data_IF_120378503524
#
_entry.id   IF_120378503524
#
_cell.length_a   1.000
_cell.length_b   1.000
_cell.length_c   1.000
_cell.angle_alpha   90.00
_cell.angle_beta   90.00
_cell.angle_gamma   90.00
#
_symmetry.space_group_name_H-M   'P 1'
#
loop_
_entity.id
_entity.type
_entity.pdbx_description
1 polymer ?
#
# COMPACT_ATOMS: atom_id res chain seq x y z
N UNK A 1 -4.55 -29.15 14.50
CA UNK A 1 -3.08 -28.39 14.74
C UNK A 1 -3.35 -26.70 14.88
N UNK A 2 -4.10 -25.83 15.63
CA UNK A 2 -3.95 -24.44 15.58
C UNK A 2 -2.76 -24.27 15.35
N UNK A 3 -2.71 -23.67 13.71
CA UNK A 3 -1.77 -23.19 13.09
C UNK A 3 -0.85 -22.03 13.89
N UNK A 4 0.46 -22.27 14.70
CA UNK A 4 0.38 -21.25 15.66
C UNK A 4 1.45 -19.77 15.33
N UNK A 5 1.60 -20.31 13.63
CA UNK A 5 2.13 -19.55 12.71
C UNK A 5 1.67 -19.30 11.47
N UNK A 6 1.73 -17.98 11.09
CA UNK A 6 1.62 -18.09 9.17
C UNK A 6 2.48 -17.25 8.79
N UNK A 7 2.94 -17.77 7.85
CA UNK A 7 4.39 -17.79 6.90
C UNK A 7 4.12 -17.22 5.66
N UNK A 8 5.04 -16.60 5.43
CA UNK A 8 4.76 -15.14 4.17
C UNK A 8 6.39 -14.96 3.42
N UNK A 9 6.30 -15.58 2.19
CA UNK A 9 7.21 -15.67 1.05
C UNK A 9 7.52 -13.97 1.03
N UNK A 10 8.44 -13.55 0.88
CA UNK A 10 9.18 -11.94 0.39
C UNK A 10 10.21 -12.35 -0.36
N UNK A 11 9.99 -11.46 -2.04
CA UNK A 11 10.56 -11.78 -2.81
C UNK A 11 11.06 -10.14 -3.26
N UNK A 12 12.29 -10.27 -3.77
CA UNK A 12 12.48 -8.86 -4.01
C UNK A 12 12.65 -8.93 -5.14
N UNK A 13 11.96 -7.95 -5.93
CA UNK A 13 11.99 -7.36 -7.32
C UNK A 13 11.69 -6.52 -8.47
N UNK A 14 12.56 -5.53 -8.19
CA UNK A 14 13.06 -3.83 -8.77
C UNK A 14 13.96 -4.36 -10.14
N UNK A 15 13.99 -3.36 -10.52
CA UNK A 15 15.16 -3.20 -11.51
C UNK A 15 16.57 -2.50 -11.11
N UNK A 16 17.56 -3.44 -11.73
CA UNK A 16 17.91 -3.88 -12.23
C UNK A 16 17.25 -5.94 -12.39
N UNK A 17 16.90 -6.31 -11.48
CA UNK A 17 16.55 -7.63 -11.07
C UNK A 17 16.00 -8.40 -12.14
N UNK A 18 16.56 -9.35 -13.23
CA UNK A 18 16.30 -10.25 -14.02
C UNK A 18 15.05 -10.92 -13.59
N UNK A 19 14.82 -11.39 -13.04
CA UNK A 19 14.17 -12.29 -11.91
C UNK A 19 13.71 -11.82 -10.21
N UNK A 20 12.50 -12.21 -9.49
CA UNK A 20 12.26 -12.06 -8.60
C UNK A 20 13.57 -13.57 -7.26
N UNK A 21 13.87 -12.79 -6.34
CA UNK A 21 14.96 -13.49 -5.41
C UNK A 21 14.10 -13.49 -4.34
N UNK A 22 14.11 -14.59 -3.57
CA UNK A 22 13.15 -14.75 -2.02
C UNK A 22 14.20 -14.24 -1.18
N UNK A 23 13.76 -13.20 -0.38
CA UNK A 23 14.57 -12.63 0.64
C UNK A 23 14.74 -13.05 1.96
N UNK A 24 13.26 -13.62 2.55
CA UNK A 24 13.28 -14.24 3.51
C UNK A 24 11.62 -14.67 3.28
N UNK A 25 11.35 -14.93 4.95
CA UNK A 25 10.31 -14.91 5.10
C UNK A 25 9.65 -13.97 6.66
N UNK A 26 8.53 -13.28 6.43
CA UNK A 26 7.73 -12.58 7.14
C UNK A 26 7.26 -13.71 7.77
N UNK A 27 6.68 -13.61 9.13
CA UNK A 27 5.82 -14.56 10.23
C UNK A 27 5.06 -14.19 11.11
N UNK A 28 4.14 -14.38 11.16
CA UNK A 28 2.67 -13.48 11.95
C UNK A 28 2.72 -14.96 12.98
N UNK A 29 2.56 -14.77 13.72
CA UNK A 29 2.63 -15.35 15.20
C UNK A 29 0.95 -14.98 16.24
N UNK A 30 0.46 -16.08 15.89
CA UNK A 30 -0.57 -16.27 16.49
C UNK A 30 -1.12 -16.36 18.38
N UNK A 31 -0.25 -15.58 19.12
CA UNK A 31 -0.53 -15.88 20.33
C UNK A 31 -1.59 -15.11 21.26
N UNK A 32 -2.44 -14.87 22.71
CA UNK A 32 -3.19 -14.28 22.84
C UNK A 32 -2.80 -12.72 23.44
N UNK A 33 -3.16 -11.77 22.57
CA UNK A 33 -2.90 -10.76 23.04
C UNK A 33 -2.47 -9.86 22.05
N UNK A 34 -1.57 -10.12 21.13
CA UNK A 34 -0.74 -9.23 19.96
C UNK A 34 -0.43 -10.32 18.70
N UNK A 35 -0.55 -9.97 17.70
CA UNK A 35 -0.16 -10.48 16.24
C UNK A 35 1.36 -10.14 16.32
N UNK A 36 2.34 -10.96 16.97
CA UNK A 36 3.73 -10.21 16.21
C UNK A 36 4.02 -10.81 15.20
N UNK A 37 4.86 -10.06 14.49
CA UNK A 37 5.82 -10.26 13.07
C UNK A 37 7.43 -10.54 13.44
N UNK A 38 7.66 -11.46 12.72
CA UNK A 38 8.90 -12.22 13.15
C UNK A 38 9.87 -11.82 11.92
N UNK A 39 10.97 -11.43 11.23
CA UNK A 39 11.44 -11.43 9.66
C UNK A 39 12.61 -12.41 9.63
N UNK A 40 13.10 -13.34 8.92
CA UNK A 40 13.90 -13.72 9.00
C UNK A 40 14.24 -14.08 7.21
N UNK A 41 16.03 -13.25 7.08
CA UNK A 41 16.14 -13.83 6.02
C UNK A 41 16.74 -14.88 5.13
N UNK A 42 16.25 -15.10 3.82
CA UNK A 42 17.12 -16.49 3.20
C UNK A 42 18.22 -16.45 3.28
N UNK A 43 19.41 -17.62 3.34
CA UNK A 43 20.61 -17.58 3.58
C UNK A 43 21.49 -17.46 2.38
N UNK A 44 20.97 -17.92 0.98
CA UNK A 44 20.96 -17.55 -0.31
C UNK A 44 21.04 -15.58 -0.35
N UNK A 45 20.39 -15.30 -0.03
CA UNK A 45 19.96 -13.86 -0.29
C UNK A 45 21.38 -13.03 0.70
N UNK A 46 21.40 -13.71 2.21
CA UNK A 46 22.62 -13.13 2.91
C UNK A 46 23.71 -13.13 2.33
N UNK A 47 24.06 -14.00 1.42
CA UNK A 47 25.55 -14.82 0.92
C UNK A 47 25.53 -13.71 -0.70
N UNK A 48 24.46 -13.30 -0.99
CA UNK A 48 24.65 -12.71 -2.69
C UNK A 48 24.74 -11.25 -2.57
N UNK A 49 25.47 -10.65 -1.81
CA UNK A 49 26.03 -9.39 -1.43
C UNK A 49 25.27 -8.45 -2.17
N UNK A 50 24.09 -8.77 -2.69
CA UNK A 50 22.99 -7.69 -3.01
C UNK A 50 21.77 -7.33 -2.20
N UNK A 51 22.69 -7.28 -0.83
CA UNK A 51 21.70 -6.65 0.47
C UNK A 51 21.26 -5.08 0.41
N UNK A 52 20.30 -4.63 0.45
CA UNK A 52 19.98 -3.50 0.51
C UNK A 52 19.47 -3.34 2.52
N UNK A 53 19.72 -2.10 2.94
CA UNK A 53 18.92 -1.78 4.45
C UNK A 53 17.31 -1.82 3.87
N UNK A 54 16.38 -3.16 4.05
CA UNK A 54 14.80 -2.40 3.90
C UNK A 54 14.52 -1.95 5.17
N UNK A 55 15.06 -2.11 6.52
CA UNK A 55 14.38 -1.53 7.80
C UNK A 55 15.84 -1.31 8.22
N UNK A 56 15.44 0.02 9.16
CA UNK A 56 16.55 -0.37 10.55
C UNK A 56 16.47 -1.64 11.40
N UNK A 57 15.41 -1.90 11.90
CA UNK A 57 14.81 -3.07 12.61
C UNK A 57 15.08 -4.31 11.83
N UNK A 58 15.59 -4.36 10.89
CA UNK A 58 16.21 -5.77 10.18
C UNK A 58 17.64 -5.64 10.16
N UNK A 59 18.03 -6.67 10.44
CA UNK A 59 19.78 -6.43 10.35
C UNK A 59 20.02 -7.84 9.36
N UNK A 60 21.52 -7.48 9.07
CA UNK A 60 21.93 -8.95 8.02
C UNK A 60 22.57 -10.12 8.59
N UNK A 61 21.95 -10.63 9.47
CA UNK A 61 22.15 -12.01 10.31
C UNK A 61 20.94 -13.09 9.66
N UNK A 62 21.11 -14.27 10.14
CA UNK A 62 20.64 -15.45 10.07
C UNK A 62 19.47 -15.58 11.25
N UNK A 63 17.99 -15.55 11.18
CA UNK A 63 17.39 -16.36 12.13
C UNK A 63 16.23 -15.41 12.17
N UNK A 64 15.42 -15.64 13.23
CA UNK A 64 14.41 -14.58 13.28
C UNK A 64 14.31 -13.38 13.92
N UNK A 65 14.33 -12.36 13.29
CA UNK A 65 13.94 -11.04 13.73
C UNK A 65 12.87 -10.36 14.31
N UNK A 66 12.89 -9.92 15.04
CA UNK A 66 11.87 -8.99 15.67
C UNK A 66 11.61 -7.51 15.98
N UNK A 67 10.37 -7.00 15.35
CA UNK A 67 10.42 -5.43 15.39
C UNK A 67 10.68 -5.02 16.87
N UNK A 68 11.27 -3.48 16.84
CA UNK A 68 11.71 -3.07 17.66
C UNK A 68 10.11 -2.37 18.09
N UNK A 69 9.71 -2.19 19.71
CA UNK A 69 8.12 -1.60 20.32
C UNK A 69 7.45 -1.25 19.24
N UNK A 70 7.37 -2.39 18.15
CA UNK A 70 6.13 -2.47 17.35
C UNK A 70 5.91 -3.63 17.50
N UNK A 71 4.67 -3.63 16.22
CA UNK A 71 4.10 -4.83 16.02
C UNK A 71 4.91 -5.54 14.54
N UNK A 72 4.54 -4.77 13.58
CA UNK A 72 5.32 -5.18 12.57
C UNK A 72 6.39 -4.25 11.91
N UNK A 73 7.36 -4.87 11.46
CA UNK A 73 8.16 -3.96 10.47
C UNK A 73 7.93 -2.77 9.53
N UNK A 74 7.95 -1.65 10.09
CA UNK A 74 8.37 -0.52 8.83
C UNK A 74 8.06 -0.75 7.33
N UNK A 75 9.13 -1.71 6.90
CA UNK A 75 9.14 -1.68 5.58
C UNK A 75 7.64 -2.85 4.97
N UNK A 76 6.88 -3.32 5.84
CA UNK A 76 5.78 -4.05 5.29
C UNK A 76 4.88 -3.55 5.98
N UNK A 77 4.63 -2.46 6.50
CA UNK A 77 3.96 -1.40 6.70
C UNK A 77 3.31 -0.16 5.49
N UNK A 78 4.88 0.04 4.82
CA UNK A 78 4.64 0.41 3.85
C UNK A 78 4.03 0.28 2.59
N UNK A 79 4.07 -1.68 2.83
CA UNK A 79 3.18 -1.97 1.81
C UNK A 79 1.90 -2.35 2.13
N UNK A 80 1.23 -1.81 2.90
CA UNK A 80 -0.16 -2.41 3.33
C UNK A 80 -0.97 -0.85 2.97
N UNK A 81 -1.93 -1.34 3.07
CA UNK A 81 -3.32 -0.59 2.73
C UNK A 81 -3.88 0.63 3.80
N UNK A 82 -3.58 2.56 3.24
CA UNK A 82 -4.00 2.98 4.17
C UNK A 82 -5.61 2.96 4.91
N UNK A 83 -5.86 4.08 5.63
CA UNK A 83 -7.59 4.00 6.17
C UNK A 83 -8.44 3.77 5.19
N UNK A 84 -8.30 4.53 3.96
CA UNK A 84 -8.99 4.13 2.88
C UNK A 84 -9.29 2.77 2.68
N UNK A 85 -7.77 2.45 2.09
CA UNK A 85 -7.68 0.75 1.45
C UNK A 85 -8.42 -0.44 2.70
N UNK A 86 -8.25 0.03 4.37
CA UNK A 86 -9.01 -0.68 5.42
C UNK A 86 -10.11 -0.96 5.08
N UNK A 87 -10.87 0.61 5.22
CA UNK A 87 -12.29 0.58 5.09
C UNK A 87 -12.81 -0.46 3.98
N UNK A 88 -12.61 -0.16 2.23
CA UNK A 88 -12.75 -1.01 1.39
C UNK A 88 -12.91 -2.70 1.91
N UNK A 89 -11.59 -2.77 2.41
CA UNK A 89 -11.36 -4.18 2.82
C UNK A 89 -12.44 -4.59 4.28
N UNK A 90 -12.60 -3.97 5.24
CA UNK A 90 -13.62 -4.28 5.98
C UNK A 90 -15.12 -4.07 5.26
N UNK A 91 -15.69 -3.32 4.63
CA UNK A 91 -16.69 -3.57 3.74
C UNK A 91 -16.83 -4.99 2.99
N UNK A 92 -15.72 -5.24 2.00
CA UNK A 92 -16.01 -6.46 1.50
C UNK A 92 -16.17 -7.49 2.05
N UNK A 93 -15.04 -7.48 3.19
CA UNK A 93 -15.39 -8.79 4.09
C UNK A 93 -16.97 -9.07 4.64
N UNK A 94 -17.36 -7.84 5.29
CA UNK A 94 -18.61 -7.60 5.62
C UNK A 94 -20.09 -8.38 4.52
N UNK A 95 -19.84 -7.58 3.23
CA UNK A 95 -20.58 -8.02 2.24
C UNK A 95 -20.76 -9.44 1.84
N UNK A 96 -19.13 -10.00 1.94
CA UNK A 96 -19.10 -11.32 1.64
C UNK A 96 -19.62 -12.59 2.55
N UNK A 97 -19.74 -11.54 3.77
CA UNK A 97 -20.27 -12.81 4.85
C UNK A 97 -21.83 -12.62 5.05
N UNK A 98 -22.20 -11.65 4.65
CA UNK A 98 -23.91 -11.07 4.60
C UNK A 98 -24.51 -12.36 3.36
N UNK A 99 -23.73 -12.38 2.35
CA UNK A 99 -24.17 -13.39 1.24
C UNK A 99 -24.16 -14.66 1.40
N UNK A 100 -22.93 -15.19 2.36
CA UNK A 100 -22.92 -16.56 2.71
C UNK A 100 -23.40 -16.69 3.87
N UNK A 101 -24.71 -15.54 4.61
CA UNK A 101 -24.95 -16.11 5.62
C UNK A 101 -24.09 -16.33 7.02
N UNK A 102 -22.77 -15.64 6.59
CA UNK A 102 -22.04 -15.73 7.69
C UNK A 102 -21.75 -14.75 8.63
N UNK A 103 -21.10 -14.54 9.74
CA UNK A 103 -20.45 -13.37 10.75
C UNK A 103 -19.27 -12.86 10.17
N UNK A 104 -19.26 -11.64 9.39
CA UNK A 104 -17.85 -10.68 9.45
C UNK A 104 -17.14 -10.80 9.91
N UNK A 105 -15.98 -11.62 9.75
CA UNK A 105 -14.58 -12.09 10.32
C UNK A 105 -14.25 -10.96 10.67
N UNK A 106 -12.91 -10.89 11.62
CA UNK A 106 -12.52 -10.14 12.39
C UNK A 106 -11.26 -9.62 11.32
N UNK A 107 -11.23 -8.68 10.62
CA UNK A 107 -9.36 -8.67 10.02
C UNK A 107 -8.42 -7.95 10.58
N UNK A 108 -7.33 -8.47 10.34
CA UNK A 108 -5.77 -8.53 11.86
C UNK A 108 -4.86 -7.36 10.77
N UNK A 109 -4.17 -7.35 11.16
CA UNK A 109 -2.76 -6.87 10.52
C UNK A 109 -2.53 -7.93 9.45
N UNK A 110 -2.12 -9.20 9.39
CA UNK A 110 -1.78 -10.09 8.34
C UNK A 110 -2.70 -9.79 7.09
N UNK A 111 -3.94 -9.78 7.25
CA UNK A 111 -5.32 -9.88 6.46
C UNK A 111 -4.80 -8.37 5.88
N UNK A 112 -5.08 -7.21 6.22
CA UNK A 112 -4.90 -6.02 5.56
C UNK A 112 -3.09 -6.25 4.48
N UNK A 113 -2.36 -7.00 5.30
CA UNK A 113 -1.08 -7.16 4.09
C UNK A 113 -1.21 -7.85 2.93
N UNK A 114 -2.35 -9.22 3.51
CA UNK A 114 -1.99 -10.28 2.12
C UNK A 114 -3.27 -9.58 0.98
N UNK A 115 -4.21 -8.92 1.70
CA UNK A 115 -5.54 -8.17 0.59
C UNK A 115 -4.89 -7.56 -0.15
N UNK A 116 -3.87 -6.66 -0.21
CA UNK A 116 -3.46 -6.05 -1.36
C UNK A 116 -2.57 -6.30 -2.88
N UNK A 117 -3.18 -6.30 -3.94
CA UNK A 117 -2.67 -6.70 -4.78
C UNK A 117 -1.17 -6.55 -5.08
N UNK A 118 -0.94 -8.02 -5.67
CA UNK A 118 0.76 -7.84 -6.11
C UNK A 118 1.14 -6.59 -6.95
N UNK A 119 0.74 -6.28 -8.22
CA UNK A 119 0.98 -4.92 -9.05
C UNK A 119 0.70 -3.99 -8.54
N UNK A 120 -0.04 -3.48 -7.88
CA UNK A 120 -0.03 -2.25 -7.29
C UNK A 120 0.00 -1.58 -6.10
N UNK A 121 0.46 -2.65 -5.19
CA UNK A 121 1.65 -2.73 -3.87
C UNK A 121 2.64 -1.60 -3.93
N UNK A 122 2.64 -1.03 -3.18
CA UNK A 122 3.90 -0.10 -2.54
C UNK A 122 5.26 -0.47 -2.59
N UNK A 123 5.90 -0.10 -3.36
CA UNK A 123 7.09 -0.27 -3.63
C UNK A 123 7.43 -1.48 -4.07
N UNK A 124 8.69 -2.64 -4.23
CA UNK A 124 9.00 -3.74 -4.94
C UNK A 124 9.26 -4.87 -4.19
N UNK A 125 8.51 -5.09 -3.16
CA UNK A 125 8.35 -6.73 -2.39
C UNK A 125 7.52 -6.84 -2.97
N UNK A 126 7.23 -7.97 -3.41
CA UNK A 126 6.68 -9.37 -3.58
C UNK A 126 6.01 -10.45 -2.47
N UNK A 127 4.92 -10.67 -2.49
CA UNK A 127 4.84 -11.76 -1.48
C UNK A 127 4.04 -12.85 -1.97
N UNK A 128 4.37 -13.98 -1.63
CA UNK A 128 3.48 -15.05 -1.53
C UNK A 128 3.32 -16.35 -0.31
N UNK A 129 2.14 -16.69 -0.39
CA UNK A 129 1.44 -17.57 0.56
C UNK A 129 2.15 -19.06 0.50
N UNK A 130 2.34 -19.79 -0.60
CA UNK A 130 2.99 -20.55 -0.97
C UNK A 130 4.24 -20.51 -2.15
N UNK A 131 5.50 -20.80 -1.84
CA UNK A 131 6.62 -20.79 -2.65
C UNK A 131 6.20 -21.30 -3.96
N UNK A 132 5.91 -22.41 -4.29
CA UNK A 132 5.22 -22.40 -5.72
C UNK A 132 4.22 -21.90 -6.19
N UNK A 133 3.33 -21.46 -5.62
CA UNK A 133 2.20 -20.43 -5.81
C UNK A 133 2.72 -19.20 -6.71
N UNK A 134 1.28 -18.83 -7.35
CA UNK A 134 1.40 -17.19 -7.97
C UNK A 134 2.03 -16.40 -7.16
N UNK A 135 2.17 -14.74 -7.47
CA UNK A 135 2.27 -13.76 -6.19
C UNK A 135 1.06 -13.65 -6.06
N UNK A 136 1.15 -12.87 -4.45
CA UNK A 136 -0.47 -12.25 -4.14
C UNK A 136 -1.51 -11.77 -5.35
N UNK A 137 -2.28 -11.74 -5.20
CA UNK A 137 -3.23 -11.64 -5.75
C UNK A 137 -2.82 -11.30 -7.18
N UNK A 138 -2.56 -12.06 -7.70
CA UNK A 138 -1.87 -12.06 -9.65
C UNK A 138 -3.18 -12.14 -10.54
N UNK A 139 -4.40 -12.06 -10.23
CA UNK A 139 -5.47 -12.69 -10.98
C UNK A 139 -5.71 -11.68 -12.31
N UNK A 140 -5.60 -11.90 -13.32
CA UNK A 140 -5.95 -10.97 -14.29
C UNK A 140 -7.32 -10.63 -14.55
N UNK A 141 -7.81 -11.29 -14.00
CA UNK A 141 -9.73 -11.49 -13.78
C UNK A 141 -10.04 -9.61 -13.43
N UNK A 142 -9.07 -8.96 -12.56
CA UNK A 142 -9.50 -7.67 -12.11
C UNK A 142 -7.84 -6.75 -12.01
N UNK A 143 -7.63 -6.60 -14.16
CA UNK A 143 -6.57 -5.48 -13.86
C UNK A 143 -6.82 -4.16 -13.29
N UNK A 144 -5.76 -3.53 -13.20
CA UNK A 144 -5.85 -1.97 -12.90
C UNK A 144 -6.80 -1.45 -13.66
N UNK A 145 -7.36 -0.33 -13.52
CA UNK A 145 -8.24 0.16 -14.19
C UNK A 145 -7.67 0.55 -15.37
N UNK A 146 -8.01 1.24 -16.43
CA UNK A 146 -7.24 2.21 -17.49
C UNK A 146 -8.27 3.36 -16.86
N UNK A 147 -7.56 4.37 -17.95
CA UNK A 147 -7.72 5.57 -17.48
C UNK A 147 -9.27 6.25 -17.79
N UNK A 148 -9.74 5.50 -18.80
CA UNK A 148 -10.95 5.57 -19.26
C UNK A 148 -12.35 5.54 -18.53
N UNK A 149 -12.17 4.66 -17.38
CA UNK A 149 -13.00 4.49 -16.23
C UNK A 149 -13.13 4.96 -14.92
N UNK A 150 -12.35 6.52 -15.02
CA UNK A 150 -12.00 7.27 -14.24
C UNK A 150 -13.74 7.79 -13.61
N UNK A 151 -14.12 8.31 -14.54
CA UNK A 151 -16.22 8.73 -13.94
C UNK A 151 -16.60 7.46 -13.38
N UNK A 152 -16.47 6.27 -13.90
CA UNK A 152 -17.41 5.42 -13.23
C UNK A 152 -16.41 5.07 -11.67
N UNK A 153 -15.28 5.57 -11.44
CA UNK A 153 -14.38 4.95 -10.62
C UNK A 153 -14.92 6.30 -9.42
N UNK A 154 -14.84 7.56 -9.67
CA UNK A 154 -14.90 8.82 -8.92
C UNK A 154 -16.68 8.51 -8.46
N UNK A 155 -17.59 8.06 -9.28
CA UNK A 155 -18.94 7.95 -9.46
C UNK A 155 -18.75 6.40 -8.13
N UNK A 156 -18.28 5.71 -7.96
CA UNK A 156 -18.31 4.30 -7.18
C UNK A 156 -18.04 4.65 -5.94
N UNK A 157 -16.52 5.49 -5.92
CA UNK A 157 -15.79 6.43 -4.47
C UNK A 157 -17.09 7.11 -3.69
N UNK A 158 -17.95 7.64 -4.58
CA UNK A 158 -18.81 8.76 -3.92
C UNK A 158 -19.66 7.97 -3.50
N UNK A 159 -20.60 7.12 -4.00
CA UNK A 159 -21.20 6.05 -3.33
C UNK A 159 -20.81 5.27 -2.36
N UNK A 160 -19.48 4.93 -2.05
CA UNK A 160 -18.92 4.13 -1.14
C UNK A 160 -18.94 5.24 -0.05
N UNK A 161 -18.49 6.31 -0.07
CA UNK A 161 -18.89 7.78 1.08
C UNK A 161 -20.04 7.86 1.50
N UNK A 162 -21.18 7.92 0.34
CA UNK A 162 -22.41 8.39 0.78
C UNK A 162 -23.21 6.79 1.34
N UNK A 163 -22.79 5.55 1.35
CA UNK A 163 -23.57 4.35 1.42
C UNK A 163 -23.18 4.06 2.92
N UNK A 164 -23.56 5.17 3.87
CA UNK A 164 -23.62 4.28 5.53
C UNK A 164 -24.46 2.58 5.08
N UNK A 165 -24.07 1.91 4.57
CA UNK A 165 -24.32 0.50 4.93
C UNK A 165 -25.36 0.04 3.65
N UNK A 166 -25.30 0.48 2.38
CA UNK A 166 -25.53 -0.53 1.36
C UNK A 166 -24.70 -0.83 0.38
N UNK A 167 -25.33 -1.94 -0.16
CA UNK A 167 -24.64 -2.52 -0.48
C UNK A 167 -23.54 -1.71 -1.84
N UNK A 168 -22.81 -1.74 -1.80
CA UNK A 168 -21.36 -1.15 -3.16
C UNK A 168 -21.92 -2.24 -4.11
N UNK A 169 -21.50 -2.14 -5.24
CA UNK A 169 -21.21 -3.43 -6.27
C UNK A 169 -19.68 -4.31 -6.00
N UNK A 170 -19.78 -5.21 -5.90
CA UNK A 170 -18.56 -5.90 -5.68
C UNK A 170 -17.61 -5.59 -6.65
N UNK A 171 -17.63 -5.02 -7.76
CA UNK A 171 -16.74 -5.02 -8.80
C UNK A 171 -15.87 -3.82 -8.81
N UNK A 172 -16.75 -2.99 -8.21
CA UNK A 172 -15.73 -1.44 -7.80
C UNK A 172 -14.73 -1.64 -6.22
N UNK A 173 -15.16 -2.87 -5.36
CA UNK A 173 -14.61 -2.77 -4.18
C UNK A 173 -13.12 -3.29 -4.19
N UNK A 174 -12.94 -4.08 -5.17
CA UNK A 174 -11.83 -4.68 -5.60
C UNK A 174 -11.18 -3.82 -6.59
N UNK A 175 -11.88 -2.72 -7.49
CA UNK A 175 -10.96 -1.69 -8.50
C UNK A 175 -10.48 -0.57 -7.56
N UNK A 176 -11.14 -0.52 -6.54
CA UNK A 176 -10.99 1.22 -5.50
C UNK A 176 -10.08 0.81 -4.32
N UNK A 177 -9.03 -0.70 -4.43
CA UNK A 177 -8.04 -0.93 -3.37
C UNK A 177 -6.64 -0.45 -3.78
N UNK A 178 -6.59 0.50 -3.97
CA UNK A 178 -5.12 1.22 -3.95
C UNK A 178 -4.46 1.30 -2.48
N UNK A 179 -3.19 0.73 -2.78
CA UNK A 179 -2.46 0.46 -1.75
C UNK A 179 -1.62 2.19 -1.22
N UNK A 180 -0.84 2.23 -0.89
CA UNK A 180 0.04 3.59 -0.76
C UNK A 180 -0.28 3.95 0.99
N UNK A 181 0.60 4.71 1.87
CA UNK A 181 0.37 4.97 2.46
C UNK A 181 -0.45 6.83 2.70
N UNK A 182 -1.55 6.79 3.60
CA UNK A 182 -1.89 8.33 3.95
C UNK A 182 -1.63 9.21 5.13
N UNK A 183 -1.29 9.33 4.80
CA UNK A 183 -0.80 10.48 6.29
C UNK A 183 -2.17 12.08 5.92
N UNK A 184 -3.05 11.57 5.97
CA UNK A 184 -4.50 12.48 5.76
C UNK A 184 -5.99 11.49 5.58
N UNK A 185 -5.78 10.43 6.86
CA UNK A 185 -7.20 10.19 6.33
C UNK A 185 -7.75 9.43 5.54
N UNK A 186 -9.03 8.99 5.41
CA UNK A 186 -9.54 7.67 4.38
C UNK A 186 -9.78 8.11 2.93
N UNK A 187 -9.43 9.37 2.78
CA UNK A 187 -9.48 10.37 1.41
C UNK A 187 -9.87 9.11 0.07
N UNK A 188 -11.12 8.88 -0.89
CA UNK A 188 -10.77 7.90 -1.48
C UNK A 188 -9.87 7.96 -2.36
N UNK A 189 -9.20 6.88 -3.45
CA UNK A 189 -8.06 6.77 -4.22
C UNK A 189 -7.90 5.08 -5.01
N UNK A 190 -8.02 5.50 -6.34
CA UNK A 190 -7.98 4.65 -6.99
C UNK A 190 -6.25 3.93 -7.63
N UNK A 191 -6.00 3.49 -8.11
CA UNK A 191 -4.89 2.92 -9.26
C UNK A 191 -5.19 3.10 -10.44
N UNK A 192 -4.55 4.22 -11.58
CA UNK A 192 -5.45 4.13 -12.79
C UNK A 192 -4.00 3.47 -14.09
N UNK A 193 -4.55 3.05 -15.24
CA UNK A 193 -3.35 3.33 -16.07
C UNK A 193 -3.72 4.07 -17.48
N UNK A 194 -2.61 4.86 -17.64
CA UNK A 194 -2.51 5.67 -19.00
C UNK A 194 -2.76 4.91 -19.81
N UNK A 195 -2.86 5.11 -21.25
CA UNK A 195 -2.07 4.60 -22.77
C UNK A 195 -0.97 4.30 -22.89
N UNK A 196 0.22 4.54 -21.90
CA UNK A 196 1.69 4.37 -22.38
C UNK A 196 1.58 3.08 -21.29
N UNK A 197 0.59 2.17 -20.80
CA UNK A 197 0.70 1.17 -19.00
C UNK A 197 1.76 2.38 -17.96
N UNK A 198 1.75 3.54 -17.93
CA UNK A 198 2.19 3.84 -16.75
C UNK A 198 1.00 3.67 -15.32
N UNK A 199 1.75 3.31 -14.27
CA UNK A 199 0.41 3.38 -13.10
C UNK A 199 1.04 5.22 -12.24
N UNK A 200 -0.81 5.30 -12.33
CA UNK A 200 -1.21 6.75 -11.67
C UNK A 200 -2.09 6.30 -10.19
N UNK A 201 -1.51 7.48 -9.57
CA UNK A 201 -3.12 7.03 -8.61
C UNK A 201 -3.93 8.31 -8.48
N UNK A 202 -5.00 8.05 -8.67
CA UNK A 202 -6.14 9.12 -8.88
C UNK A 202 -6.71 9.40 -7.32
N UNK A 203 -6.43 11.00 -6.94
CA UNK A 203 -7.35 11.05 -5.76
C UNK A 203 -8.81 11.84 -5.56
N UNK A 204 -9.77 11.07 -5.38
CA UNK A 204 -11.02 11.40 -5.66
C UNK A 204 -11.22 12.75 -5.32
N UNK A 205 -12.48 13.39 -5.16
CA UNK A 205 -13.18 14.34 -3.56
C UNK A 205 -13.82 13.51 -2.81
N UNK A 206 -13.72 13.97 -1.64
CA UNK A 206 -14.15 13.89 -0.80
C UNK A 206 -15.64 14.08 -0.34
N UNK A 207 -16.77 13.48 -0.37
CA UNK A 207 -18.11 14.00 0.83
C UNK A 207 -17.83 15.28 1.49
N UNK A 208 -16.34 14.86 2.29
CA UNK A 208 -16.39 15.94 3.95
C UNK A 208 -15.52 16.97 3.04
N UNK A 209 -15.44 17.11 1.85
CA UNK A 209 -14.57 18.05 1.55
C UNK A 209 -14.94 19.90 1.46
N UNK A 210 -15.10 20.20 2.19
CA UNK A 210 -15.15 22.10 1.98
C UNK A 210 -14.60 22.86 0.80
N UNK A 211 -13.13 22.50 0.24
CA UNK A 211 -12.17 23.32 -0.77
C UNK A 211 -12.00 21.80 -1.52
N UNK A 212 -11.84 22.65 -2.68
CA UNK A 212 -11.12 21.59 -3.81
C UNK A 212 -9.49 21.28 -3.89
N UNK A 213 -9.51 20.17 -2.67
CA UNK A 213 -8.29 19.39 -2.11
C UNK A 213 -6.97 19.34 -3.53
N UNK A 214 -7.94 18.72 -4.14
CA UNK A 214 -7.12 18.56 -5.52
C UNK A 214 -6.45 19.87 -6.15
N UNK A 215 -7.28 20.75 -6.26
CA UNK A 215 -6.73 22.13 -6.64
C UNK A 215 -5.22 22.50 -5.59
N UNK A 216 -5.64 22.38 -4.51
CA UNK A 216 -4.44 22.37 -3.47
C UNK A 216 -3.29 21.85 -3.57
N UNK A 217 -3.19 20.41 -4.06
CA UNK A 217 -2.87 19.24 -3.69
C UNK A 217 -1.46 20.03 -5.18
N UNK A 218 -2.31 20.24 -6.51
CA UNK A 218 -2.00 20.81 -7.93
C UNK A 218 -0.58 22.03 -7.55
N UNK A 219 -1.80 22.64 -7.00
CA UNK A 219 -1.04 24.43 -6.73
C UNK A 219 0.37 24.04 -6.23
N UNK A 220 0.89 22.79 -4.78
CA UNK A 220 1.82 22.59 -4.14
C UNK A 220 2.69 22.12 -4.74
N UNK A 221 2.60 21.17 -6.03
CA UNK A 221 3.11 20.44 -6.63
C UNK A 221 3.46 21.54 -8.07
N UNK A 222 3.26 22.67 -8.27
CA UNK A 222 3.69 24.00 -9.22
C UNK A 222 4.27 24.23 -8.24
N UNK A 223 4.53 24.61 -6.90
CA UNK A 223 5.31 25.59 -6.02
C UNK A 223 6.69 24.83 -5.71
N UNK A 224 6.33 23.31 -5.79
CA UNK A 224 7.72 22.53 -5.26
C UNK A 224 8.50 22.66 -6.87
N UNK A 225 8.01 22.36 -7.99
CA UNK A 225 8.62 22.16 -9.20
C UNK A 225 9.28 23.69 -9.12
N UNK A 226 8.76 24.67 -8.90
CA UNK A 226 9.54 26.13 -9.14
C UNK A 226 10.51 26.31 -7.53
N UNK A 227 10.43 25.68 -7.08
CA UNK A 227 11.45 25.63 -6.13
C UNK A 227 12.52 24.53 -6.33
N UNK A 228 12.36 24.19 -7.30
CA UNK A 228 13.37 22.51 -7.85
C UNK A 228 13.33 21.35 -7.43
N UNK A 229 12.40 21.18 -6.60
CA UNK A 229 11.97 19.81 -5.73
C UNK A 229 11.44 18.56 -7.05
N UNK A 230 12.77 17.29 -6.93
CA UNK A 230 11.87 16.49 -8.17
C UNK A 230 10.65 15.94 -7.52
N UNK A 231 9.74 15.89 -8.13
CA UNK A 231 8.39 15.49 -8.18
C UNK A 231 8.04 14.41 -9.71
N UNK A 232 7.12 13.53 -8.50
CA UNK A 232 6.11 12.67 -9.60
C UNK A 232 4.99 13.73 -10.51
N UNK A 233 5.34 12.95 -12.04
CA UNK A 233 4.86 14.05 -13.11
C UNK A 233 3.09 13.80 -12.19
N UNK A 234 2.45 14.91 -12.33
CA UNK A 234 1.01 15.19 -11.84
C UNK A 234 0.25 15.97 -12.08
N UNK A 235 -1.25 15.73 -12.24
CA UNK A 235 -1.92 16.55 -13.03
C UNK A 235 -3.45 16.76 -12.31
N UNK A 236 -4.34 17.62 -12.70
CA UNK A 236 -5.18 17.48 -12.32
C UNK A 236 -6.77 17.91 -13.15
N UNK A 237 -7.62 17.29 -12.86
CA UNK A 237 -8.74 17.01 -14.26
C UNK A 237 -10.61 17.08 -13.43
N UNK A 238 -11.28 17.62 -14.03
CA UNK A 238 -12.32 18.18 -13.32
C UNK A 238 -13.31 16.97 -14.36
N UNK A 239 -13.94 15.48 -13.34
CA UNK A 239 -14.31 14.41 -13.75
C UNK A 239 -16.08 14.65 -14.04
N UNK A 240 -16.79 14.96 -12.74
CA UNK A 240 -18.00 15.27 -12.48
C UNK A 240 -17.91 15.61 -11.17
N UNK A 241 -19.13 16.69 -10.90
CA UNK A 241 -19.10 17.59 -9.45
C UNK A 241 -18.78 19.17 -9.81
N UNK A 242 -18.27 19.36 -8.63
CA UNK A 242 -17.91 20.82 -8.23
C UNK A 242 -16.14 20.46 -8.18
N UNK A 243 -15.66 19.75 -8.06
CA UNK A 243 -14.24 19.77 -7.19
C UNK A 243 -13.52 18.95 -8.13
N UNK A 244 -12.45 19.01 -8.33
CA UNK A 244 -11.56 18.14 -9.25
C UNK A 244 -10.88 16.61 -8.77
N UNK A 245 -10.22 15.97 -9.50
CA UNK A 245 -9.22 14.63 -9.08
C UNK A 245 -8.19 15.10 -9.10
N UNK A 246 -6.97 14.92 -8.43
CA UNK A 246 -5.87 14.98 -8.70
C UNK A 246 -5.35 13.34 -8.54
N UNK A 247 -4.37 13.31 -9.80
CA UNK A 247 -3.47 12.47 -10.59
C UNK A 247 -1.96 12.71 -10.00
N UNK A 248 -1.40 11.73 -9.78
CA UNK A 248 0.08 11.62 -9.60
C UNK A 248 0.85 10.23 -10.27
N UNK A 249 1.88 10.01 -10.90
CA UNK A 249 2.43 9.32 -11.65
C UNK A 249 3.38 8.62 -10.22
N UNK A 250 3.47 7.26 -10.19
CA UNK A 250 3.77 6.26 -9.55
C UNK A 250 5.58 6.46 -9.89
N UNK A 251 5.98 7.16 -8.94
CA UNK A 251 7.49 7.15 -8.80
C UNK A 251 8.16 5.87 -8.52
N UNK A 252 7.24 4.62 -7.93
CA UNK A 252 7.94 3.45 -7.46
C UNK A 252 7.74 2.42 -8.81
N UNK A 253 7.42 3.22 -10.08
CA UNK A 253 7.30 2.51 -10.98
C UNK A 253 8.00 2.79 -12.69
N UNK A 254 8.37 2.31 -12.94
CA UNK A 254 9.10 2.25 -14.67
C UNK A 254 8.59 1.07 -15.76
N UNK A 255 7.70 1.96 -16.93
CA UNK A 255 7.24 1.17 -17.70
C UNK A 255 7.11 -0.50 -17.61
N UNK A 256 6.46 -0.54 -16.65
CA UNK A 256 6.10 -1.77 -15.59
C UNK A 256 6.75 -2.55 -14.82
N UNK A 257 8.46 -2.44 -14.76
CA UNK A 257 9.24 -2.12 -14.02
C UNK A 257 8.89 -1.51 -12.67
N UNK A 258 9.26 -2.25 -11.27
CA UNK A 258 9.37 -1.52 -10.14
C UNK A 258 10.58 -1.07 -9.30
N UNK A 259 10.40 -0.38 -8.75
CA UNK A 259 11.78 0.36 -8.12
C UNK A 259 11.07 0.79 -6.87
N UNK A 260 12.49 -0.34 -5.99
CA UNK A 260 12.57 0.04 -4.74
C UNK A 260 12.34 1.01 -3.43
N UNK A 261 11.57 1.16 -3.00
CA UNK A 261 12.00 2.31 -1.89
C UNK A 261 11.42 1.76 -0.67
N UNK A 262 11.48 2.66 0.75
CA UNK A 262 10.89 3.11 1.98
C UNK A 262 10.98 4.21 2.31
N UNK A 263 10.09 4.60 3.39
CA UNK A 263 9.23 5.77 3.60
C UNK A 263 10.60 6.32 4.63
N UNK A 264 10.54 7.57 4.49
CA UNK A 264 11.05 8.37 5.66
C UNK A 264 10.48 7.63 6.94
N UNK A 265 9.32 7.68 7.02
CA UNK A 265 8.69 7.17 8.54
C UNK A 265 9.04 5.79 8.80
N UNK A 266 9.41 4.46 7.82
CA UNK A 266 10.51 3.16 8.10
C UNK A 266 11.81 3.72 8.50
N UNK A 267 12.19 4.39 8.07
CA UNK A 267 13.98 4.80 7.86
C UNK A 267 14.13 5.75 9.19
N UNK A 268 13.56 6.64 9.59
CA UNK A 268 14.12 6.69 11.19
C UNK A 268 13.11 6.11 11.91
N UNK A 269 12.76 4.76 11.85
CA UNK A 269 11.89 4.17 12.83
C UNK A 269 10.77 4.84 13.66
N UNK A 270 10.10 5.52 12.73
CA UNK A 270 8.91 5.95 13.56
C UNK A 270 7.68 5.03 12.52
N UNK A 271 6.59 5.12 13.53
CA UNK A 271 4.85 4.88 12.65
C UNK A 271 4.08 5.77 12.78
N UNK A 272 2.91 5.68 12.51
CA UNK A 272 1.75 6.43 12.43
C UNK A 272 1.34 7.43 13.72
N UNK A 273 1.59 6.17 14.86
CA UNK A 273 1.43 6.92 16.39
C UNK A 273 2.22 7.61 16.77
N UNK A 274 3.80 6.88 16.69
CA UNK A 274 4.66 8.10 17.15
C UNK A 274 4.79 9.34 16.25
N UNK A 275 4.51 9.33 15.54
CA UNK A 275 4.82 10.30 14.47
C UNK A 275 3.20 11.61 14.68
N UNK A 276 2.08 11.04 15.17
CA UNK A 276 0.90 11.98 16.00
C UNK A 276 1.51 12.51 16.99
N UNK A 277 2.07 11.73 18.33
CA UNK A 277 1.82 11.81 19.64
C UNK A 277 3.78 13.01 19.83
N UNK A 278 4.29 12.70 19.23
CA UNK A 278 6.02 13.64 18.60
C UNK A 278 6.05 13.33 16.75
N UNK A 279 5.92 14.65 16.66
CA UNK A 279 6.14 15.19 14.95
C UNK A 279 7.38 15.03 14.96
N UNK A 280 7.90 14.31 14.00
CA UNK A 280 9.35 13.80 13.50
C UNK A 280 9.70 15.14 12.99
N UNK A 281 10.83 15.80 12.73
CA UNK A 281 11.11 16.46 12.26
C UNK A 281 12.01 16.25 10.73
N UNK A 282 12.78 17.17 9.83
CA UNK A 282 13.64 17.15 8.52
C UNK A 282 15.15 16.90 9.38
N UNK A 283 15.46 17.24 10.85
CA UNK A 283 16.75 16.82 11.09
C UNK A 283 16.59 15.67 11.33
N UNK A 284 15.80 14.78 11.41
CA UNK A 284 15.41 13.13 11.74
C UNK A 284 16.28 12.37 10.24
N UNK A 285 15.52 13.20 8.89
CA UNK A 285 15.55 12.84 7.85
C UNK A 285 16.84 12.98 7.31
N UNK A 286 17.29 14.29 7.82
CA UNK A 286 19.18 15.11 7.19
C UNK A 286 19.90 13.65 7.95
N UNK A 287 19.79 13.26 9.67
CA UNK A 287 20.74 12.34 9.85
C UNK A 287 20.35 11.05 9.43
N UNK A 288 19.26 10.79 8.79
CA UNK A 288 19.40 9.60 8.50
C UNK A 288 20.39 9.14 7.04
N UNK A 289 20.20 10.44 6.32
CA UNK A 289 20.51 10.20 4.61
C UNK A 289 22.53 10.57 4.70
#
# INVERSE_FOLDING_TARGET
MAQKKFNIFIYAHWKPMPVPKNIGILSAHYGKGKKAFSFEYNKEWLQSKQQMLLDPDIQFYSGPQYPNNKENFGVFLDSMPDTWGRTLMKRRTAQLAKENNEKAATLYEIDYLLGVYDESRMGALRFKTDPNGPFLDNSATTPTPPWSSISELQEAAKQFEEAEGNEVAKNWLKILMAPGSSLGGARPKANILDKEKNLWIAKFPSKNDTTDKAAWEFLTYQLALNAGINMAPSKIQKITGTHHTFFTKRFDRDKGERIHFASAMTMTGNNEDTIRENPASYLEIAEFI
#
